data_IF_244057060544
#
_entry.id   IF_244057060544
#
_cell.length_a   1.000
_cell.length_b   1.000
_cell.length_c   1.000
_cell.angle_alpha   90.00
_cell.angle_beta   90.00
_cell.angle_gamma   90.00
#
_symmetry.space_group_name_H-M   'P 1'
#
loop_
_entity.id
_entity.type
_entity.pdbx_description
1 polymer ?
#
# COMPACT_ATOMS: atom_id res chain seq x y z
N UNK A 1 -12.01 12.18 0.57
CA UNK A 1 -11.34 10.94 1.29
C UNK A 1 -9.96 11.30 2.13
N UNK A 2 -10.28 10.99 3.19
CA UNK A 2 -8.96 11.00 4.05
C UNK A 2 -7.96 10.01 3.96
N UNK A 3 -6.81 10.38 3.80
CA UNK A 3 -5.49 9.61 3.44
C UNK A 3 -4.54 9.89 4.41
N UNK A 4 -3.73 8.91 5.06
CA UNK A 4 -2.68 9.14 6.19
C UNK A 4 -1.64 8.70 5.67
N UNK A 5 -0.08 8.91 5.73
CA UNK A 5 1.00 8.45 5.42
C UNK A 5 1.84 7.47 7.09
N UNK A 6 2.74 6.90 6.66
CA UNK A 6 2.90 6.29 7.81
C UNK A 6 3.39 7.14 9.19
N UNK A 7 4.45 8.34 8.02
CA UNK A 7 4.79 9.48 8.78
C UNK A 7 3.82 10.10 9.81
N UNK A 8 2.59 10.19 9.66
CA UNK A 8 1.82 10.96 9.98
C UNK A 8 1.12 10.39 11.36
N UNK A 9 1.30 9.24 11.73
CA UNK A 9 0.38 7.93 12.74
C UNK A 9 1.24 7.94 14.20
N UNK A 10 2.40 8.96 14.05
CA UNK A 10 2.99 8.91 15.81
C UNK A 10 3.19 7.99 16.53
N UNK A 11 2.75 8.24 18.15
CA UNK A 11 2.70 7.49 19.21
C UNK A 11 1.39 6.24 18.95
N UNK A 12 0.39 7.04 18.87
CA UNK A 12 -0.95 6.13 18.35
C UNK A 12 -1.10 5.96 17.15
N UNK A 13 -0.93 5.06 16.63
CA UNK A 13 -1.08 4.93 14.93
C UNK A 13 -2.96 4.56 14.60
N UNK A 14 -3.35 3.80 15.46
CA UNK A 14 -4.66 2.95 15.86
C UNK A 14 -6.13 4.85 15.87
N UNK A 15 -5.83 5.51 16.73
CA UNK A 15 -6.24 6.67 17.05
C UNK A 15 -6.25 7.71 15.62
N UNK A 16 -4.55 8.07 15.08
CA UNK A 16 -4.30 9.07 14.06
C UNK A 16 -4.95 8.31 12.77
N UNK A 17 -5.40 7.22 12.76
CA UNK A 17 -6.09 6.56 11.65
C UNK A 17 -7.11 6.86 11.41
N UNK A 18 -8.20 7.11 12.80
CA UNK A 18 -9.46 7.18 12.82
C UNK A 18 -9.91 7.86 12.21
N UNK A 19 -11.16 7.26 11.32
CA UNK A 19 -11.83 7.90 9.96
C UNK A 19 -10.85 8.45 8.66
N UNK A 20 -9.82 7.72 8.76
CA UNK A 20 -9.07 7.06 7.41
C UNK A 20 -9.27 6.28 6.76
N UNK A 21 -9.66 6.32 5.15
CA UNK A 21 -10.14 5.75 4.30
C UNK A 21 -8.33 4.53 3.65
N UNK A 22 -7.41 5.54 3.91
CA UNK A 22 -6.44 5.06 3.24
C UNK A 22 -5.35 5.20 4.10
N UNK A 23 -4.29 3.92 4.29
CA UNK A 23 -3.12 3.93 4.53
C UNK A 23 -1.90 4.39 3.40
N UNK A 24 -1.23 4.89 3.19
CA UNK A 24 0.15 5.13 2.20
C UNK A 24 1.15 4.85 3.01
N UNK A 25 2.42 3.72 2.48
CA UNK A 25 3.24 3.93 2.32
C UNK A 25 3.88 3.28 1.48
N UNK A 26 5.42 3.97 1.74
CA UNK A 26 6.47 3.40 0.65
C UNK A 26 7.26 2.02 0.91
N UNK A 27 7.12 1.11 -0.08
CA UNK A 27 7.39 -0.15 -0.08
C UNK A 27 8.73 -1.05 0.85
N UNK A 28 9.79 -0.24 1.20
CA UNK A 28 10.46 0.18 1.95
C UNK A 28 10.18 0.08 3.76
N UNK A 29 8.96 0.41 3.89
CA UNK A 29 8.17 0.65 5.46
C UNK A 29 7.24 -0.63 5.60
N UNK A 30 7.23 -1.32 4.38
CA UNK A 30 6.17 -2.63 4.91
C UNK A 30 6.55 -3.65 5.31
N UNK A 31 7.44 -4.36 5.34
CA UNK A 31 7.86 -5.33 5.97
C UNK A 31 8.27 -5.26 7.76
N UNK A 32 8.48 -3.86 7.91
CA UNK A 32 8.30 -3.01 9.19
C UNK A 32 6.85 -3.00 9.89
N UNK A 33 6.16 -2.65 8.98
CA UNK A 33 4.62 -2.41 9.56
C UNK A 33 3.62 -3.49 9.71
N UNK A 34 4.17 -4.76 9.57
CA UNK A 34 3.64 -5.95 9.47
C UNK A 34 2.27 -5.74 10.86
N UNK A 35 2.29 -5.60 12.15
CA UNK A 35 1.65 -5.16 12.74
C UNK A 35 0.15 -3.84 12.79
N UNK A 36 0.55 -2.76 12.27
CA UNK A 36 -0.08 -2.10 11.95
C UNK A 36 -0.99 -2.13 10.68
N UNK A 37 -0.24 -3.00 9.79
CA UNK A 37 -1.21 -3.76 8.56
C UNK A 37 -2.83 -4.77 9.02
N UNK A 38 -2.20 -5.52 10.48
CA UNK A 38 -3.26 -6.60 10.94
C UNK A 38 -4.67 -5.02 11.86
N UNK A 39 -4.37 -3.53 12.10
CA UNK A 39 -5.36 -2.70 12.30
C UNK A 39 -5.89 -2.34 11.35
N UNK A 40 -5.41 -2.00 9.86
CA UNK A 40 -5.76 -1.56 9.26
C UNK A 40 -7.30 -2.39 8.56
N UNK A 41 -6.68 -4.03 8.88
CA UNK A 41 -8.08 -4.89 8.47
C UNK A 41 -9.22 -4.63 9.24
N UNK A 42 -9.07 -4.41 10.29
CA UNK A 42 -10.30 -4.52 11.56
C UNK A 42 -11.03 -3.00 11.76
N UNK A 43 -10.39 -2.00 11.14
CA UNK A 43 -10.62 -0.59 11.05
C UNK A 43 -11.24 -0.15 9.34
N UNK A 44 -11.17 -1.26 8.52
CA UNK A 44 -11.99 -1.10 6.98
C UNK A 44 -11.38 -0.09 6.39
N UNK A 45 -9.43 0.00 6.63
CA UNK A 45 -8.50 0.85 5.77
C UNK A 45 -7.94 0.24 4.46
N UNK A 46 -7.83 0.96 3.77
CA UNK A 46 -7.57 0.29 2.72
C UNK A 46 -5.92 0.54 2.49
N UNK A 47 -4.77 -0.08 1.79
CA UNK A 47 -3.66 -0.08 2.19
C UNK A 47 -3.38 0.12 0.46
N UNK A 48 -1.95 1.60 0.49
CA UNK A 48 -1.29 1.55 -0.94
C UNK A 48 -0.10 2.05 -0.27
N UNK A 49 0.67 1.11 -1.46
CA UNK A 49 2.26 1.00 -1.26
C UNK A 49 3.13 1.41 -2.38
N UNK A 50 3.57 2.60 -2.75
CA UNK A 50 4.31 2.90 -3.12
C UNK A 50 5.90 2.41 -3.86
N UNK A 51 5.85 1.08 -4.23
CA UNK A 51 7.07 0.16 -4.19
C UNK A 51 7.90 0.37 -5.34
N UNK A 52 7.69 1.62 -6.16
CA UNK A 52 8.86 2.28 -7.48
C UNK A 52 10.47 2.11 -6.43
N UNK A 53 11.37 2.01 -7.02
CA UNK A 53 12.61 1.95 -6.87
C UNK A 53 13.21 0.48 -6.31
N UNK A 54 12.64 -0.21 -6.33
CA UNK A 54 13.05 -1.76 -5.61
C UNK A 54 11.71 -3.20 -6.30
N UNK A 55 11.98 -3.84 -6.57
CA UNK A 55 11.44 -5.08 -6.56
C UNK A 55 10.76 -5.78 -5.94
N UNK A 56 8.97 -5.73 -5.69
CA UNK A 56 8.40 -6.25 -4.87
C UNK A 56 8.76 -7.73 -3.71
N UNK A 57 9.01 -8.23 -3.20
CA UNK A 57 9.42 -9.20 -2.83
C UNK A 57 8.31 -9.97 -1.90
N UNK A 58 7.79 -11.13 -2.29
CA UNK A 58 6.50 -11.87 -1.64
C UNK A 58 6.68 -12.08 -0.65
N UNK A 59 5.34 -11.58 0.50
CA UNK A 59 5.25 -11.96 1.88
C UNK A 59 3.90 -11.69 2.26
N UNK A 60 3.35 -12.10 3.87
CA UNK A 60 2.11 -12.05 4.25
C UNK A 60 1.67 -10.38 4.09
N UNK A 61 2.29 -9.48 4.22
CA UNK A 61 2.01 -7.98 3.98
C UNK A 61 1.19 -7.75 2.29
N UNK A 62 1.35 -8.68 1.37
CA UNK A 62 0.64 -8.78 -0.11
C UNK A 62 -0.54 -8.88 0.25
N UNK A 63 -1.44 -9.18 1.50
CA UNK A 63 -2.63 -9.91 1.49
C UNK A 63 -4.00 -8.70 2.34
N UNK A 64 -3.10 -7.65 2.90
CA UNK A 64 -3.28 -6.24 3.49
C UNK A 64 -3.38 -5.15 2.29
N UNK A 65 -2.14 -5.60 0.96
CA UNK A 65 -2.26 -4.50 0.27
C UNK A 65 -3.58 -4.17 -1.04
N UNK A 66 -3.74 -3.32 -1.06
CA UNK A 66 -5.20 -2.67 -2.01
C UNK A 66 -4.69 -2.77 -3.22
N UNK A 67 -3.77 -1.35 -2.91
CA UNK A 67 -2.99 -0.65 -4.12
C UNK A 67 -1.62 -0.84 -4.60
N UNK A 68 -0.89 -1.32 -4.92
CA UNK A 68 0.36 -0.90 -4.78
C UNK A 68 1.06 -0.29 -6.54
N UNK A 69 2.63 0.48 -6.64
CA UNK A 69 2.69 1.18 -7.66
C UNK A 69 4.00 0.65 -7.72
N UNK A 70 4.48 0.10 -9.16
CA UNK A 70 5.85 -0.67 -8.92
C UNK A 70 6.69 -0.08 -10.20
N UNK A 71 7.94 -0.05 -10.66
CA UNK A 71 8.29 0.20 -12.19
C UNK A 71 8.46 -1.14 -12.54
N UNK A 72 8.87 -0.75 -13.85
CA UNK A 72 8.28 -1.94 -15.03
C UNK A 72 7.15 -1.46 -15.92
N UNK A 73 6.70 -2.49 -16.83
CA UNK A 73 5.70 -2.36 -17.86
C UNK A 73 4.47 -2.86 -17.45
N UNK A 74 3.09 -2.68 -18.17
CA UNK A 74 1.92 -2.71 -17.83
C UNK A 74 1.85 -4.28 -17.35
N UNK A 75 2.59 -4.98 -18.21
CA UNK A 75 2.42 -6.42 -18.79
C UNK A 75 3.52 -7.31 -17.36
N UNK A 76 4.28 -6.48 -16.72
CA UNK A 76 4.95 -6.67 -15.60
C UNK A 76 3.89 -6.21 -14.30
N UNK A 77 2.95 -5.46 -14.72
CA UNK A 77 2.22 -5.01 -13.15
C UNK A 77 0.90 -6.24 -13.45
N UNK A 78 0.58 -6.84 -14.69
CA UNK A 78 -0.53 -7.85 -14.43
C UNK A 78 0.11 -9.05 -14.00
N UNK A 79 1.61 -9.64 -14.60
CA UNK A 79 1.94 -11.00 -13.85
C UNK A 79 2.21 -10.74 -12.15
N UNK A 80 2.75 -9.43 -11.83
CA UNK A 80 2.69 -8.95 -10.48
C UNK A 80 0.72 -9.09 -9.73
N UNK A 81 -0.28 -8.64 -10.45
CA UNK A 81 -1.46 -8.58 -9.93
C UNK A 81 -1.93 -10.29 -9.76
N UNK A 82 -1.57 -10.88 -10.55
CA UNK A 82 -1.90 -12.45 -11.11
C UNK A 82 -1.25 -13.51 -9.66
N UNK A 83 0.00 -13.14 -9.39
CA UNK A 83 0.71 -13.72 -8.61
C UNK A 83 0.33 -13.05 -6.87
N UNK A 84 0.49 -12.06 -6.69
CA UNK A 84 0.29 -11.21 -5.16
C UNK A 84 -1.24 -11.46 -4.78
N UNK A 85 -2.29 -11.71 -5.76
CA UNK A 85 -3.77 -11.41 -5.53
C UNK A 85 -4.26 -10.17 -4.80
N UNK A 86 -3.16 -8.72 -4.82
CA UNK A 86 -3.26 -7.44 -4.67
C UNK A 86 -4.59 -6.95 -6.04
N UNK A 87 -5.52 -5.98 -5.34
CA UNK A 87 -6.99 -5.43 -6.28
C UNK A 87 -6.09 -4.77 -7.24
N UNK A 88 -4.90 -3.59 -7.05
CA UNK A 88 -4.78 -2.99 -8.10
C UNK A 88 -3.61 -2.21 -8.29
N UNK A 89 -2.79 -2.79 -9.65
CA UNK A 89 -1.55 -3.05 -9.17
C UNK A 89 -0.93 -1.92 -10.86
N UNK A 90 -0.02 -0.93 -10.63
CA UNK A 90 0.35 0.05 -11.15
C UNK A 90 1.50 0.24 -11.36
N UNK A 91 1.45 0.27 -13.12
CA UNK A 91 3.24 0.65 -13.63
C UNK A 91 3.06 1.74 -14.39
N UNK A 92 4.14 2.17 -14.85
CA UNK A 92 4.11 3.45 -15.81
C UNK A 92 3.59 4.57 -15.26
N UNK A 93 3.55 4.89 -14.23
CA UNK A 93 3.03 5.86 -13.93
C UNK A 93 3.79 7.36 -13.08
N UNK A 94 4.08 8.51 -13.48
CA UNK A 94 4.44 9.44 -13.20
C UNK A 94 4.08 10.54 -12.11
N UNK A 95 2.74 9.90 -11.31
CA UNK A 95 1.90 10.45 -10.70
C UNK A 95 2.25 10.12 -9.26
N UNK A 96 1.81 10.93 -8.05
CA UNK A 96 1.90 10.42 -6.80
C UNK A 96 0.53 9.07 -6.84
N UNK A 97 0.76 8.06 -5.91
CA UNK A 97 0.02 6.41 -5.76
C UNK A 97 -1.51 7.44 -5.69
N UNK A 98 -1.46 8.24 -4.69
CA UNK A 98 -2.79 8.70 -3.95
C UNK A 98 -3.43 9.75 -5.47
N UNK A 99 -3.19 9.87 -6.54
CA UNK A 99 -3.77 9.78 -7.26
C UNK A 99 -4.67 8.76 -7.98
N UNK A 100 -4.55 7.90 -8.22
CA UNK A 100 -4.67 6.66 -8.07
C UNK A 100 -5.69 5.45 -7.20
N UNK A 101 -5.88 6.17 -5.97
CA UNK A 101 -6.61 5.90 -4.80
C UNK A 101 -8.50 5.98 -5.19
N UNK A 102 -9.25 4.93 -4.81
CA UNK A 102 -10.53 5.27 -4.91
C UNK A 102 -11.61 5.25 -3.66
#
# INVERSE_FOLDING_TARGET
MRIVTLDELGDNPRQAMAGARWLVMKGSQVAQSTALLMFTELDDILVAVDHRGAVPQPGLWQRAVHCIMIDGTAEDAETFRRSSGITKVIAQSNEAIEAHLW
#
